data_IF_317738169245
#
_entry.id   IF_317738169245
#
_cell.length_a   1.000
_cell.length_b   1.000
_cell.length_c   1.000
_cell.angle_alpha   90.00
_cell.angle_beta   90.00
_cell.angle_gamma   90.00
#
_symmetry.space_group_name_H-M   'P 1'
#
loop_
_entity.id
_entity.type
_entity.pdbx_description
1 polymer ?
#
# COMPACT_ATOMS: atom_id res chain seq x y z
N UNK A 1 -18.62 -5.72 -30.36
CA UNK A 1 -17.83 -5.42 -29.65
C UNK A 1 -17.87 -4.25 -28.73
N UNK A 2 -18.45 -4.50 -27.84
CA UNK A 2 -18.57 -3.29 -26.74
C UNK A 2 -17.63 -2.50 -25.78
N UNK A 3 -17.20 -2.05 -26.46
CA UNK A 3 -15.98 -0.76 -25.98
C UNK A 3 -17.31 -0.07 -25.27
N UNK A 4 -17.38 -0.45 -23.82
CA UNK A 4 -18.04 0.35 -22.89
C UNK A 4 -16.99 0.92 -21.58
N UNK A 5 -17.02 1.45 -21.29
CA UNK A 5 -16.03 1.88 -19.69
C UNK A 5 -16.31 1.00 -18.90
N UNK A 6 -14.94 0.21 -18.23
CA UNK A 6 -15.26 -0.63 -17.34
C UNK A 6 -16.01 -0.65 -16.24
N UNK A 7 -16.80 -1.52 -15.52
CA UNK A 7 -17.87 -1.58 -14.53
C UNK A 7 -17.35 -1.19 -13.37
N UNK A 8 -17.58 -0.05 -12.98
CA UNK A 8 -16.62 0.69 -11.75
C UNK A 8 -16.32 -0.54 -10.12
N UNK A 9 -17.43 -1.29 -10.56
CA UNK A 9 -16.73 -2.36 -9.62
C UNK A 9 -15.26 -3.09 -10.04
N UNK A 10 -15.05 -3.40 -11.06
CA UNK A 10 -13.73 -4.07 -11.56
C UNK A 10 -12.53 -3.31 -11.40
N UNK A 11 -12.90 -1.80 -11.75
CA UNK A 11 -11.48 -1.18 -11.36
C UNK A 11 -11.27 -1.07 -9.93
N UNK A 12 -12.20 -1.17 -9.55
CA UNK A 12 -11.53 -1.11 -7.74
C UNK A 12 -11.40 -1.96 -7.15
N UNK A 13 -11.66 -3.20 -7.41
CA UNK A 13 -10.81 -4.60 -7.43
C UNK A 13 -9.44 -4.34 -7.62
N UNK A 14 -9.12 -3.89 -8.83
CA UNK A 14 -7.90 -3.64 -9.73
C UNK A 14 -7.11 -3.00 -8.92
N UNK A 15 -7.40 -1.98 -8.48
CA UNK A 15 -6.86 -0.94 -7.75
C UNK A 15 -6.25 -1.50 -5.83
N UNK A 16 -7.24 -2.41 -5.29
CA UNK A 16 -6.90 -3.19 -4.15
C UNK A 16 -5.80 -4.39 -4.36
N UNK A 17 -5.93 -4.64 -5.11
CA UNK A 17 -4.27 -6.10 -5.54
C UNK A 17 -3.01 -4.94 -6.14
N UNK A 18 -3.43 -4.14 -7.21
CA UNK A 18 -2.24 -3.28 -7.79
C UNK A 18 -1.37 -2.55 -7.24
N UNK A 19 -2.05 -1.82 -5.93
CA UNK A 19 -1.31 -0.92 -5.16
C UNK A 19 -0.67 -1.03 -4.08
N UNK A 20 -1.03 -2.28 -3.50
CA UNK A 20 0.01 -2.59 -2.33
C UNK A 20 0.83 -3.91 -3.07
N UNK A 21 0.89 -4.09 -4.41
CA UNK A 21 1.69 -4.73 -5.22
C UNK A 21 2.91 -3.88 -5.88
N UNK A 22 2.81 -2.70 -6.34
CA UNK A 22 3.79 -2.03 -6.74
C UNK A 22 4.34 -1.18 -5.69
N UNK A 23 3.90 -1.11 -4.07
CA UNK A 23 4.09 -0.50 -2.97
C UNK A 23 5.62 -1.38 -2.61
N UNK A 24 5.30 -2.77 -2.60
CA UNK A 24 5.83 -3.89 -2.13
C UNK A 24 7.11 -3.96 -3.38
N UNK A 25 7.13 -3.95 -4.34
CA UNK A 25 8.04 -3.77 -5.16
C UNK A 25 8.94 -2.35 -4.89
N UNK A 26 8.55 -1.26 -4.50
CA UNK A 26 9.60 -0.36 -4.34
C UNK A 26 9.99 -0.39 -3.07
N UNK A 27 9.60 -0.99 -1.85
CA UNK A 27 10.18 -1.20 -0.81
C UNK A 27 10.80 -2.25 -0.39
N UNK A 28 10.83 -3.01 -1.20
CA UNK A 28 12.07 -4.65 -0.90
C UNK A 28 10.77 -5.31 -0.56
N UNK A 29 9.48 -5.11 0.66
CA UNK A 29 8.88 -5.49 1.66
C UNK A 29 7.63 -6.77 1.00
N UNK A 30 8.20 -7.87 0.69
CA UNK A 30 6.95 -8.95 -0.03
C UNK A 30 5.99 -8.96 1.09
N UNK A 31 5.87 -9.32 2.32
CA UNK A 31 4.77 -9.12 2.87
C UNK A 31 3.34 -8.53 2.33
N UNK A 32 3.75 -7.26 1.71
CA UNK A 32 2.72 -6.31 1.12
C UNK A 32 2.29 -6.56 0.08
N UNK A 33 3.19 -8.04 -0.75
CA UNK A 33 2.60 -8.55 -1.63
C UNK A 33 1.27 -9.13 -1.73
N UNK A 34 0.30 -8.80 -2.32
CA UNK A 34 -1.15 -9.73 -1.87
C UNK A 34 -0.93 -11.23 -2.56
N UNK A 35 -0.02 -11.63 -3.53
CA UNK A 35 0.13 -13.16 -3.96
C UNK A 35 1.23 -13.65 -2.37
N UNK A 36 1.74 -12.86 -1.66
CA UNK A 36 2.16 -13.75 -0.67
C UNK A 36 1.20 -13.46 0.93
N UNK A 37 -0.02 -13.10 0.61
CA UNK A 37 -1.03 -13.59 1.49
C UNK A 37 -1.38 -15.01 2.05
N UNK A 38 -1.34 -15.29 3.05
CA UNK A 38 -1.88 -16.57 3.07
C UNK A 38 -3.41 -16.21 4.10
N UNK A 39 -4.12 -17.27 4.30
CA UNK A 39 -5.42 -17.21 4.97
C UNK A 39 -4.85 -17.42 6.29
N UNK A 40 -5.50 -16.00 7.09
CA UNK A 40 -5.14 -15.92 8.50
C UNK A 40 -6.39 -15.86 9.79
N UNK A 41 -6.40 -16.58 10.80
CA UNK A 41 -7.67 -16.47 11.34
C UNK A 41 -8.27 -14.71 11.60
N UNK A 42 -6.85 -14.16 11.87
CA UNK A 42 -7.58 -12.62 12.03
C UNK A 42 -6.91 -11.60 11.09
N UNK A 43 -7.27 -10.77 11.26
CA UNK A 43 -6.57 -9.24 10.42
C UNK A 43 -5.31 -9.22 11.32
N UNK A 44 -5.45 -9.23 12.94
CA UNK A 44 -3.77 -8.58 13.53
C UNK A 44 -3.44 -10.32 13.24
N UNK A 45 -3.46 -11.06 12.67
CA UNK A 45 -2.96 -12.34 12.66
C UNK A 45 -1.72 -11.84 11.37
N UNK A 46 -2.46 -11.28 10.60
CA UNK A 46 -1.78 -10.93 8.89
C UNK A 46 -0.97 -9.75 9.26
N UNK A 47 -1.36 -9.09 10.12
CA UNK A 47 -0.88 -7.52 10.01
C UNK A 47 0.71 -8.16 10.72
N UNK A 48 1.00 -8.87 11.48
CA UNK A 48 1.82 -9.21 12.44
C UNK A 48 2.60 -10.27 11.79
N UNK A 49 2.03 -10.71 11.54
CA UNK A 49 2.27 -12.17 9.89
C UNK A 49 3.45 -11.53 8.96
N UNK A 50 2.66 -9.93 7.88
CA UNK A 50 3.56 -9.85 6.81
C UNK A 50 4.12 -9.06 7.28
N UNK A 51 4.75 -8.66 8.53
CA UNK A 51 5.78 -8.03 8.89
C UNK A 51 7.22 -8.68 8.74
N UNK A 52 7.12 -9.72 9.27
CA UNK A 52 8.03 -10.91 9.64
C UNK A 52 8.45 -10.42 11.59
N UNK A 53 9.64 -10.66 11.46
CA UNK A 53 9.97 -10.80 13.33
C UNK A 53 9.40 -9.35 13.72
N UNK A 54 8.87 -9.42 14.64
CA UNK A 54 7.59 -8.32 15.14
C UNK A 54 8.37 -7.67 16.06
N UNK A 55 9.95 -7.82 16.21
CA UNK A 55 10.82 -6.46 16.82
C UNK A 55 11.80 -6.02 16.24
N UNK A 56 11.75 -6.02 14.67
CA UNK A 56 12.70 -5.62 13.85
C UNK A 56 12.29 -3.81 13.50
N UNK A 57 13.15 -3.36 13.06
CA UNK A 57 12.97 -2.04 12.54
C UNK A 57 12.23 -1.84 11.19
N UNK A 58 12.61 -2.82 10.77
CA UNK A 58 12.18 -3.14 9.60
C UNK A 58 10.31 -3.70 9.28
N UNK A 59 10.24 -4.36 10.16
CA UNK A 59 8.89 -4.88 10.38
C UNK A 59 8.25 -3.31 10.87
N UNK A 60 8.39 -2.82 11.66
CA UNK A 60 7.59 -1.19 12.49
C UNK A 60 7.47 -0.99 11.15
N UNK A 61 8.63 -0.35 10.10
CA UNK A 61 7.96 -0.08 8.92
C UNK A 61 7.65 -0.31 8.22
N UNK A 62 7.31 -1.56 7.67
CA UNK A 62 6.13 -2.08 6.90
C UNK A 62 4.90 -2.46 7.22
N UNK A 63 4.91 -2.23 8.34
CA UNK A 63 3.29 -1.84 8.91
C UNK A 63 2.72 -0.82 9.16
N UNK A 64 3.64 0.55 9.34
CA UNK A 64 3.55 1.79 8.93
C UNK A 64 2.96 2.09 7.59
N UNK A 65 3.78 1.67 6.68
CA UNK A 65 3.44 1.21 5.19
C UNK A 65 2.39 0.64 4.91
N UNK A 66 1.86 -0.61 5.94
CA UNK A 66 0.79 -0.79 5.31
C UNK A 66 -0.32 -0.12 5.76
N UNK A 67 -0.48 0.22 6.88
CA UNK A 67 -1.61 1.11 7.40
C UNK A 67 -1.89 2.89 6.36
N UNK A 68 -0.64 2.77 5.52
CA UNK A 68 -0.46 4.21 4.74
C UNK A 68 -1.26 3.26 3.61
N UNK A 69 -1.27 2.49 3.42
CA UNK A 69 -1.72 2.50 1.87
C UNK A 69 -2.61 1.88 1.99
N UNK A 70 -3.06 1.10 3.63
CA UNK A 70 -4.96 1.01 3.64
C UNK A 70 -5.58 2.44 3.28
N UNK A 71 -5.26 3.48 3.92
CA UNK A 71 -5.71 4.33 3.93
C UNK A 71 -5.74 5.20 2.55
N UNK A 72 -4.84 5.17 1.55
CA UNK A 72 -5.06 5.50 0.71
C UNK A 72 -6.31 4.95 -0.33
N UNK A 73 -6.02 3.50 -0.01
CA UNK A 73 -7.08 2.61 -1.02
C UNK A 73 -8.79 3.44 -0.15
N UNK A 74 -8.70 3.29 0.93
CA UNK A 74 -10.34 3.80 1.96
C UNK A 74 -10.43 5.22 0.98
N UNK A 75 -9.32 6.35 1.04
CA UNK A 75 -9.77 7.66 0.32
C UNK A 75 -10.18 7.47 -1.19
N UNK A 76 -9.49 6.68 -1.89
CA UNK A 76 -9.87 6.38 -3.14
C UNK A 76 -11.13 5.95 -3.52
N UNK A 77 -11.46 4.74 -2.40
CA UNK A 77 -12.63 4.74 -2.19
C UNK A 77 -14.01 5.42 -2.32
N UNK A 78 -13.95 6.20 -1.07
CA UNK A 78 -14.61 7.23 -0.39
C UNK A 78 -14.48 8.27 -2.38
N UNK A 79 -13.97 8.62 -2.19
CA UNK A 79 -13.46 9.82 -3.33
C UNK A 79 -14.53 9.11 -4.59
N UNK A 80 -14.58 8.08 -4.93
CA UNK A 80 -15.37 7.30 -6.06
C UNK A 80 -16.89 7.21 -6.11
N UNK A 81 -16.79 7.05 -4.57
CA UNK A 81 -18.19 7.00 -4.04
C UNK A 81 -19.56 8.05 -4.06
N UNK A 82 -18.48 8.93 -2.95
CA UNK A 82 -18.99 10.21 -2.87
C UNK A 82 -18.62 11.49 -4.10
N UNK A 83 -17.97 11.08 -4.70
CA UNK A 83 -17.20 12.58 -5.96
C UNK A 83 -17.12 12.06 -7.12
N UNK A 84 -17.53 10.58 -7.78
CA UNK A 84 -17.30 9.65 -8.85
C UNK A 84 -15.97 10.07 -9.65
N UNK A 85 -15.27 10.45 -8.70
CA UNK A 85 -13.97 10.59 -9.73
C UNK A 85 -12.78 9.41 -8.95
N UNK A 86 -11.97 9.18 -9.86
CA UNK A 86 -11.01 7.91 -10.34
C UNK A 86 -9.45 8.26 -10.47
N UNK A 87 -8.67 7.82 -9.03
CA UNK A 87 -7.47 8.06 -10.05
C UNK A 87 -6.59 7.01 -10.39
N UNK A 88 -5.66 7.35 -11.22
CA UNK A 88 -4.89 6.18 -11.63
C UNK A 88 -3.77 5.09 -10.62
N UNK A 89 -3.89 3.94 -10.92
CA UNK A 89 -2.83 2.75 -9.69
C UNK A 89 -1.76 4.77 -9.59
N UNK A 90 -0.88 4.49 -11.28
CA UNK A 90 0.84 5.13 -11.01
C UNK A 90 0.29 6.73 -9.93
N UNK A 91 -0.20 7.39 -9.97
CA UNK A 91 -0.93 8.81 -9.54
C UNK A 91 -1.34 8.29 -7.96
N UNK A 92 -1.45 7.48 -7.44
CA UNK A 92 -1.78 7.02 -6.06
C UNK A 92 -0.07 6.66 -5.62
N UNK A 93 0.34 5.73 -6.62
CA UNK A 93 1.80 5.43 -6.45
C UNK A 93 2.76 6.42 -5.72
N UNK A 94 2.36 7.35 -6.76
CA UNK A 94 3.09 8.49 -6.33
C UNK A 94 3.26 9.34 -5.02
N UNK A 95 1.44 9.97 -4.74
CA UNK A 95 1.15 10.15 -3.73
C UNK A 95 1.42 8.95 -2.48
N UNK A 96 1.30 8.38 -2.38
CA UNK A 96 2.03 7.53 -0.79
C UNK A 96 3.36 7.55 -1.08
N UNK A 97 4.09 7.59 -1.89
CA UNK A 97 5.91 7.65 -1.92
C UNK A 97 5.92 9.54 -1.35
N UNK A 98 5.00 10.39 -1.88
CA UNK A 98 5.06 11.86 -1.43
C UNK A 98 4.35 11.62 0.13
N UNK A 99 3.88 10.92 0.65
CA UNK A 99 3.04 11.02 1.92
C UNK A 99 4.07 10.26 2.84
N UNK A 100 4.37 9.38 2.09
CA UNK A 100 5.39 8.69 3.36
C UNK A 100 6.70 9.25 3.09
N UNK A 101 7.14 10.06 2.13
CA UNK A 101 8.32 11.02 3.01
C UNK A 101 7.88 12.32 3.41
N UNK A 102 6.86 12.56 3.52
CA UNK A 102 6.25 13.77 4.16
C UNK A 102 6.23 13.14 5.95
N UNK A 103 6.06 11.43 5.97
CA UNK A 103 6.10 11.69 7.81
C UNK A 103 7.45 10.83 7.87
N UNK A 104 8.35 10.66 7.04
CA UNK A 104 9.72 10.17 7.23
C UNK A 104 10.21 11.78 7.66
N UNK A 105 10.03 13.08 7.56
CA UNK A 105 10.37 14.38 7.82
C UNK A 105 9.49 14.61 9.08
N UNK A 106 8.61 14.02 9.28
CA UNK A 106 7.52 14.44 10.43
C UNK A 106 8.28 13.56 12.09
N UNK A 107 9.10 13.02 11.48
CA UNK A 107 9.98 12.23 12.26
C UNK A 107 9.93 10.51 12.46
N UNK A 108 9.07 9.67 11.25
CA UNK A 108 8.62 8.42 11.42
C UNK A 108 10.05 7.68 10.72
N UNK A 109 10.96 7.51 11.86
CA UNK A 109 12.18 6.78 11.68
C UNK A 109 12.10 5.58 11.03
N UNK A 110 11.27 4.30 11.59
CA UNK A 110 10.88 3.33 11.01
C UNK A 110 10.77 3.11 9.48
N UNK A 111 9.93 4.02 9.00
CA UNK A 111 9.19 3.97 7.75
C UNK A 111 10.06 4.46 7.16
N UNK A 112 11.38 5.77 6.96
CA UNK A 112 12.42 6.19 6.73
C UNK A 112 13.55 4.82 6.87
N UNK A 113 13.67 4.21 7.45
CA UNK A 113 14.36 2.89 7.35
C UNK A 113 14.09 2.13 6.47
N UNK A 114 13.18 2.27 5.43
CA UNK A 114 12.54 1.55 5.13
C UNK A 114 12.39 1.82 3.57
N UNK A 115 12.23 3.39 3.39
CA UNK A 115 11.50 3.91 2.19
C UNK A 115 13.14 5.18 2.09
N UNK A 116 14.12 5.45 2.39
CA UNK A 116 15.24 6.06 2.33
C UNK A 116 16.20 5.10 1.91
N UNK A 117 16.23 3.90 2.20
CA UNK A 117 17.39 2.44 2.02
C UNK A 117 16.71 1.90 0.78
N UNK A 118 16.13 2.22 -0.34
CA UNK A 118 16.77 1.23 -1.43
C UNK A 118 17.58 1.26 -1.97
N UNK A 119 18.24 -0.37 -1.95
CA UNK A 119 19.50 -0.27 -3.35
C UNK A 119 19.27 0.57 -4.17
N UNK A 120 20.38 1.59 -4.12
CA UNK A 120 21.22 2.71 -5.21
C UNK A 120 20.80 2.03 -6.54
N UNK A 121 20.20 2.75 -7.50
CA UNK A 121 20.71 2.54 -9.00
C UNK A 121 19.96 1.84 -9.54
#
# INVERSE_FOLDING_TARGET
MYHGPLPKKTAAALAAVTLPKKVSSFVGSPGLDPTNWNATATLMDWFHGMAGDSGSTMAAGSRSLAILVTWFIWKEHSARVFNNTEKTVARSVEEIKDEARLWCQAGAKHLAALVVNPSSE
#
